data_IF_570976794088
#
_entry.id   IF_570976794088
#
_cell.length_a   1.000
_cell.length_b   1.000
_cell.length_c   1.000
_cell.angle_alpha   90.00
_cell.angle_beta   90.00
_cell.angle_gamma   90.00
#
_symmetry.space_group_name_H-M   'P 1'
#
loop_
_entity.id
_entity.type
_entity.pdbx_description
1 polymer ?
#
# COMPACT_ATOMS: atom_id res chain seq x y z
N UNK A 1 25.68 89.45 -46.74
CA UNK A 1 25.64 89.28 -45.21
C UNK A 1 26.71 87.45 -45.17
N UNK A 2 27.86 87.92 -43.77
CA UNK A 2 28.54 87.05 -43.75
C UNK A 2 28.52 86.43 -42.68
N UNK A 3 28.92 84.69 -42.71
CA UNK A 3 29.74 84.38 -42.40
C UNK A 3 29.88 83.92 -40.36
N UNK A 4 29.63 82.65 -40.25
CA UNK A 4 30.35 81.95 -39.75
C UNK A 4 31.14 82.36 -38.72
N UNK A 5 30.80 81.47 -37.42
CA UNK A 5 31.95 80.64 -36.67
C UNK A 5 31.41 80.56 -35.28
N UNK A 6 32.04 78.85 -34.94
CA UNK A 6 31.70 78.48 -33.70
C UNK A 6 33.23 79.16 -32.87
N UNK A 7 32.57 79.05 -31.39
CA UNK A 7 33.41 78.08 -31.12
C UNK A 7 33.49 77.53 -29.43
N UNK A 8 33.84 76.20 -29.59
CA UNK A 8 33.84 75.99 -27.96
C UNK A 8 35.12 75.80 -27.52
N UNK A 9 35.63 75.43 -26.18
CA UNK A 9 34.63 74.84 -25.15
C UNK A 9 34.84 75.74 -23.60
N UNK A 10 34.19 75.44 -22.26
CA UNK A 10 34.76 75.51 -21.31
C UNK A 10 34.35 74.42 -20.31
N UNK A 11 35.10 73.59 -19.69
CA UNK A 11 34.97 72.30 -19.21
C UNK A 11 34.49 72.74 -17.54
N UNK A 12 33.36 72.15 -16.98
CA UNK A 12 33.81 72.17 -15.73
C UNK A 12 33.65 70.78 -14.99
N UNK A 13 34.79 70.32 -14.23
CA UNK A 13 35.05 69.07 -12.98
C UNK A 13 33.75 68.64 -12.38
N UNK A 14 32.78 67.50 -12.46
CA UNK A 14 32.54 67.25 -11.24
C UNK A 14 33.49 66.43 -10.06
N UNK A 15 33.70 66.73 -8.48
CA UNK A 15 34.14 66.64 -8.04
C UNK A 15 34.07 64.90 -8.15
N UNK A 16 34.88 64.02 -7.23
CA UNK A 16 35.00 62.42 -6.87
C UNK A 16 34.49 62.66 -5.86
N UNK A 17 32.94 61.89 -5.88
CA UNK A 17 32.15 61.43 -4.66
C UNK A 17 32.49 59.75 -4.41
N UNK A 18 33.20 59.54 -2.73
CA UNK A 18 33.13 58.52 -2.42
C UNK A 18 31.73 57.62 -2.52
N UNK A 19 31.58 56.53 -3.13
CA UNK A 19 31.11 55.28 -2.25
C UNK A 19 30.57 54.41 -2.65
N UNK A 20 30.93 53.56 -2.82
CA UNK A 20 30.45 51.94 -3.21
C UNK A 20 30.69 50.77 -2.54
N UNK A 21 31.67 51.02 -1.36
CA UNK A 21 31.63 49.72 -0.73
C UNK A 21 31.13 49.33 0.46
N UNK A 22 30.01 50.24 0.74
CA UNK A 22 28.88 49.47 1.94
C UNK A 22 27.90 48.86 1.17
N UNK A 23 27.14 48.83 0.31
CA UNK A 23 26.24 47.92 -0.35
C UNK A 23 26.73 46.77 -0.43
N UNK A 24 28.17 46.31 -1.11
CA UNK A 24 28.79 45.31 -1.11
C UNK A 24 28.72 44.22 0.06
N UNK A 25 28.77 45.18 1.35
CA UNK A 25 29.29 44.46 2.71
C UNK A 25 27.70 43.86 3.02
N UNK A 26 26.83 45.04 3.23
CA UNK A 26 25.35 44.47 3.44
C UNK A 26 24.99 43.58 2.36
N UNK A 27 24.96 43.41 1.57
CA UNK A 27 24.39 42.13 0.34
C UNK A 27 25.68 40.90 0.49
N UNK A 28 26.09 40.75 1.08
CA UNK A 28 27.17 39.90 1.48
C UNK A 28 26.77 39.29 2.94
N UNK A 29 26.64 39.95 3.98
CA UNK A 29 25.84 39.89 4.95
C UNK A 29 24.94 39.01 4.84
N UNK A 30 23.95 40.15 4.35
CA UNK A 30 22.40 39.32 3.79
C UNK A 30 22.51 38.16 3.07
N UNK A 31 23.20 37.68 2.63
CA UNK A 31 23.43 36.36 1.70
C UNK A 31 24.09 35.50 2.84
N UNK A 32 24.77 35.68 3.42
CA UNK A 32 25.41 35.11 4.83
C UNK A 32 24.06 34.36 5.34
N UNK A 33 23.16 35.54 5.90
CA UNK A 33 22.38 35.21 7.10
C UNK A 33 21.36 34.43 6.27
N UNK A 34 21.29 34.41 4.95
CA UNK A 34 20.03 33.96 4.54
C UNK A 34 20.67 32.37 3.93
N UNK A 35 21.48 32.80 4.00
CA UNK A 35 22.92 30.92 3.65
C UNK A 35 22.58 29.85 5.40
N UNK A 36 22.84 30.99 6.27
CA UNK A 36 22.82 30.29 7.30
C UNK A 36 21.46 29.70 7.80
N UNK A 37 20.80 30.91 7.85
CA UNK A 37 18.55 30.42 7.67
C UNK A 37 18.73 29.33 7.44
N UNK A 38 19.00 29.25 5.76
CA UNK A 38 18.85 28.06 5.43
C UNK A 38 19.87 26.70 5.43
N UNK A 39 20.45 27.32 5.97
CA UNK A 39 21.50 25.92 6.63
C UNK A 39 21.09 25.58 7.48
N UNK A 40 20.35 26.33 8.70
CA UNK A 40 19.93 26.00 9.89
C UNK A 40 18.51 25.53 9.62
N UNK A 41 17.72 25.67 8.55
CA UNK A 41 16.69 25.00 8.45
C UNK A 41 16.56 23.56 7.91
N UNK A 42 17.43 23.55 6.83
CA UNK A 42 18.19 22.18 5.86
C UNK A 42 19.21 21.71 7.24
N UNK A 43 19.58 21.56 8.49
CA UNK A 43 20.20 21.40 9.22
C UNK A 43 18.82 20.03 9.73
N UNK A 44 19.73 18.45 9.74
CA UNK A 44 19.12 17.47 9.63
C UNK A 44 18.76 17.54 11.53
N UNK A 45 17.83 17.55 12.11
CA UNK A 45 17.73 17.68 13.83
C UNK A 45 17.59 16.53 14.27
N UNK A 46 18.83 15.84 14.75
CA UNK A 46 18.38 14.68 15.43
C UNK A 46 17.47 14.63 16.57
N UNK A 47 16.53 14.73 16.62
CA UNK A 47 15.32 14.94 17.65
C UNK A 47 13.96 13.98 16.85
N UNK A 48 13.87 12.71 17.12
CA UNK A 48 12.82 12.00 17.24
C UNK A 48 11.85 12.84 17.37
N UNK A 49 10.51 13.00 16.40
CA UNK A 49 9.39 12.82 16.36
C UNK A 49 8.84 12.94 14.92
N UNK A 50 9.24 12.46 14.09
CA UNK A 50 8.50 12.67 12.13
C UNK A 50 9.29 11.46 11.49
N UNK A 51 7.65 10.99 11.49
CA UNK A 51 7.68 9.45 10.65
C UNK A 51 8.50 9.68 9.49
N UNK A 52 9.98 8.93 9.67
CA UNK A 52 10.58 8.33 8.08
C UNK A 52 9.54 8.23 7.03
N UNK A 53 9.72 8.71 6.18
CA UNK A 53 8.84 7.83 4.96
C UNK A 53 9.07 6.34 4.28
N UNK A 54 8.71 5.57 3.69
CA UNK A 54 9.37 4.21 3.62
C UNK A 54 10.62 4.87 2.30
N UNK A 55 10.44 5.72 1.45
CA UNK A 55 11.38 6.26 0.88
C UNK A 55 12.58 6.31 1.36
N UNK A 56 12.75 7.52 3.10
CA UNK A 56 13.68 7.60 3.34
C UNK A 56 14.35 6.44 4.07
N UNK A 57 13.57 5.46 4.75
CA UNK A 57 14.01 4.38 5.06
C UNK A 57 15.06 3.51 4.17
N UNK A 58 14.17 2.97 2.85
CA UNK A 58 14.64 2.26 2.16
C UNK A 58 16.14 2.84 1.41
N UNK A 59 16.35 3.94 1.48
CA UNK A 59 17.57 5.02 1.02
C UNK A 59 18.55 4.23 2.41
N UNK A 60 18.24 3.90 3.12
CA UNK A 60 19.84 3.39 3.94
C UNK A 60 19.78 1.85 4.04
N UNK A 61 20.94 1.14 3.45
CA UNK A 61 21.44 -0.24 3.51
C UNK A 61 20.93 -1.20 4.67
N UNK A 62 20.98 -0.13 5.67
CA UNK A 62 21.00 -0.67 7.02
C UNK A 62 19.74 -0.75 7.86
N UNK A 63 18.78 -0.38 6.97
CA UNK A 63 17.64 0.24 7.53
C UNK A 63 16.69 -1.25 8.25
N UNK A 64 15.88 -1.31 9.30
CA UNK A 64 15.96 -2.85 9.84
C UNK A 64 14.68 -2.71 9.46
N UNK A 65 14.17 -3.76 10.24
CA UNK A 65 13.10 -4.36 10.14
C UNK A 65 12.03 -3.56 11.22
N UNK A 66 10.92 -3.03 10.99
CA UNK A 66 9.78 -2.47 11.64
C UNK A 66 9.09 -3.33 12.17
N UNK A 67 8.91 -3.67 13.42
CA UNK A 67 7.77 -4.54 13.98
C UNK A 67 5.97 -3.77 13.60
N UNK A 68 6.49 -2.44 13.50
CA UNK A 68 5.08 -1.70 13.18
C UNK A 68 4.24 -2.27 11.72
N UNK A 69 5.31 -2.39 11.14
CA UNK A 69 4.92 -2.38 9.36
C UNK A 69 4.73 -4.24 9.29
N UNK A 70 5.42 -4.60 9.83
CA UNK A 70 4.90 -6.22 10.10
C UNK A 70 3.49 -6.83 10.33
N UNK A 71 2.79 -5.70 11.01
CA UNK A 71 1.11 -6.00 11.31
C UNK A 71 0.58 -5.77 9.89
N UNK A 72 1.15 -5.30 8.64
CA UNK A 72 0.38 -4.85 7.52
C UNK A 72 -0.07 -5.90 7.04
N UNK A 73 0.44 -7.12 7.31
CA UNK A 73 0.65 -8.34 6.44
C UNK A 73 -1.32 -8.72 7.40
N UNK A 74 -2.27 -9.08 6.48
CA UNK A 74 -3.50 -9.31 6.74
C UNK A 74 -3.31 -10.69 6.80
N UNK A 75 -3.06 -11.34 6.18
CA UNK A 75 -2.96 -13.29 6.06
C UNK A 75 -4.27 -13.69 5.70
N UNK A 76 -5.30 -12.95 5.22
CA UNK A 76 -6.15 -13.69 5.29
C UNK A 76 -6.67 -14.46 3.80
N UNK A 77 -7.20 -15.56 4.43
CA UNK A 77 -6.84 -16.84 3.36
C UNK A 77 -8.10 -16.59 1.91
N UNK A 78 -8.98 -15.75 2.53
CA UNK A 78 -10.17 -15.42 1.48
C UNK A 78 -10.03 -13.97 1.04
N UNK A 79 -8.83 -13.58 1.05
CA UNK A 79 -8.23 -12.38 0.14
C UNK A 79 -8.01 -12.28 -1.25
N UNK A 80 -8.92 -11.65 -2.23
CA UNK A 80 -8.77 -12.23 -4.06
C UNK A 80 -7.38 -11.58 -4.21
N UNK A 81 -6.95 -10.36 -3.18
CA UNK A 81 -6.10 -9.27 -3.81
C UNK A 81 -4.34 -9.59 -2.87
N UNK A 82 -4.73 -11.20 -3.11
CA UNK A 82 -3.46 -11.79 -2.46
C UNK A 82 -2.91 -13.32 -3.11
N UNK A 83 -1.83 -13.17 -3.22
CA UNK A 83 -1.56 -14.74 -3.92
C UNK A 83 -0.31 -15.66 -2.96
N UNK A 84 -0.73 -16.99 -2.92
CA UNK A 84 -0.13 -17.60 -2.13
C UNK A 84 -0.77 -18.33 -0.64
N UNK A 85 -0.31 -19.24 0.18
CA UNK A 85 -0.71 -19.41 0.72
C UNK A 85 -1.01 -18.13 2.55
N UNK A 86 -2.08 -17.97 3.05
CA UNK A 86 -2.11 -16.94 4.07
C UNK A 86 -1.17 -17.07 5.62
N UNK A 87 -0.39 -18.78 5.57
CA UNK A 87 0.63 -18.82 6.14
C UNK A 87 2.04 -19.39 6.10
N UNK A 88 2.16 -18.36 4.65
CA UNK A 88 3.41 -18.33 4.35
C UNK A 88 4.38 -17.74 5.08
N UNK A 89 5.62 -18.28 5.52
CA UNK A 89 6.27 -17.78 6.33
C UNK A 89 6.93 -16.04 6.23
N UNK A 90 6.94 -15.59 5.09
CA UNK A 90 7.10 -14.39 4.43
C UNK A 90 5.91 -13.70 3.85
N UNK A 91 5.17 -12.47 3.63
CA UNK A 91 4.67 -11.66 3.28
C UNK A 91 4.91 -10.30 2.91
N UNK A 92 5.01 -10.00 1.64
CA UNK A 92 5.17 -8.84 0.97
C UNK A 92 3.91 -8.22 0.66
N UNK A 93 3.96 -7.21 1.11
CA UNK A 93 2.82 -6.12 0.74
C UNK A 93 3.17 -5.19 -0.03
N UNK A 94 2.57 -5.03 -1.31
CA UNK A 94 2.75 -3.80 -2.81
C UNK A 94 1.66 -3.00 -2.85
N UNK A 95 1.91 -1.75 -2.72
CA UNK A 95 0.91 -0.92 -2.51
C UNK A 95 1.56 -0.09 -4.46
N UNK A 96 0.71 -0.21 -5.25
CA UNK A 96 1.03 0.52 -6.13
C UNK A 96 -0.60 1.16 -7.35
N UNK A 97 0.01 1.26 -8.38
CA UNK A 97 -1.06 2.19 -9.51
C UNK A 97 -1.01 1.08 -10.83
N UNK A 98 -1.93 1.21 -11.14
CA UNK A 98 -1.91 0.68 -12.73
C UNK A 98 -1.92 1.51 -13.52
N UNK A 99 -1.56 2.80 -13.53
CA UNK A 99 -0.92 3.67 -14.47
C UNK A 99 0.56 4.24 -14.11
N UNK A 100 0.83 3.09 -12.92
CA UNK A 100 2.82 3.27 -12.71
C UNK A 100 3.41 2.42 -14.16
N UNK A 101 4.66 3.69 -14.60
CA UNK A 101 5.54 2.24 -15.18
C UNK A 101 6.32 1.72 -14.43
N UNK A 102 6.82 2.25 -13.50
CA UNK A 102 7.91 1.11 -12.51
C UNK A 102 6.41 -0.37 -11.76
N UNK A 103 5.25 -0.24 -11.58
CA UNK A 103 4.80 -1.04 -10.88
C UNK A 103 4.59 -1.89 -12.26
N UNK A 104 4.30 -1.80 -13.41
CA UNK A 104 4.34 -2.45 -14.92
C UNK A 104 5.50 -3.30 -15.05
N UNK A 105 6.88 -1.98 -14.93
CA UNK A 105 8.13 -3.09 -14.84
C UNK A 105 8.12 -3.57 -13.77
N UNK A 106 8.12 -3.34 -12.39
CA UNK A 106 8.33 -5.05 -11.05
C UNK A 106 7.06 -6.08 -11.93
N UNK A 107 5.62 -5.75 -12.37
CA UNK A 107 4.64 -7.07 -12.42
C UNK A 107 5.14 -7.79 -13.47
N UNK A 108 6.28 -7.55 -14.86
CA UNK A 108 6.53 -8.39 -15.74
C UNK A 108 7.44 -8.81 -15.56
N UNK A 109 9.03 -8.17 -15.07
CA UNK A 109 10.10 -8.18 -15.05
C UNK A 109 10.61 -9.30 -13.64
N UNK A 110 9.79 -8.54 -12.54
CA UNK A 110 10.49 -9.51 -11.14
C UNK A 110 9.16 -10.20 -10.79
N UNK A 111 8.03 -9.47 -10.63
CA UNK A 111 6.87 -10.81 -9.52
C UNK A 111 7.02 -11.57 -10.09
N UNK A 112 7.09 -12.21 -11.75
CA UNK A 112 6.73 -13.73 -12.02
C UNK A 112 8.48 -14.73 -11.74
N UNK A 113 9.31 -13.98 -11.74
CA UNK A 113 10.56 -14.78 -11.00
C UNK A 113 10.17 -14.85 -9.45
N UNK A 114 9.81 -14.02 -8.78
CA UNK A 114 8.87 -14.36 -7.25
C UNK A 114 7.93 -15.09 -6.83
N UNK A 115 7.35 -15.22 -7.96
CA UNK A 115 6.25 -16.15 -8.14
C UNK A 115 6.61 -17.78 -7.67
N UNK A 116 7.49 -18.26 -9.17
CA UNK A 116 7.99 -19.05 -9.09
C UNK A 116 8.94 -19.62 -8.46
N UNK A 117 9.85 -18.46 -7.68
CA UNK A 117 10.83 -19.33 -6.51
C UNK A 117 10.15 -19.41 -5.29
N UNK A 118 9.32 -18.68 -4.82
CA UNK A 118 9.27 -18.45 -3.81
C UNK A 118 7.34 -18.65 -3.43
N UNK A 119 6.64 -17.94 -4.09
CA UNK A 119 4.79 -18.11 -4.26
C UNK A 119 4.50 -19.55 -4.40
N UNK A 120 4.57 -20.19 -5.48
CA UNK A 120 4.47 -21.35 -5.87
C UNK A 120 4.80 -22.51 -4.79
N UNK A 121 5.89 -22.12 -3.77
CA UNK A 121 6.58 -23.01 -2.90
C UNK A 121 6.21 -23.15 -1.45
N UNK A 122 5.11 -22.04 -1.57
CA UNK A 122 4.59 -21.61 -0.17
C UNK A 122 5.52 -21.08 0.68
N UNK A 123 6.36 -20.09 0.17
CA UNK A 123 7.47 -19.18 1.08
C UNK A 123 7.11 -18.27 1.09
N UNK A 124 6.37 -17.46 0.08
CA UNK A 124 5.95 -16.05 -0.12
C UNK A 124 4.50 -16.20 -0.07
N UNK A 125 4.11 -15.02 0.20
CA UNK A 125 2.84 -14.29 -0.18
C UNK A 125 2.60 -12.54 -0.02
N UNK A 126 2.46 -12.48 -1.44
CA UNK A 126 2.16 -11.46 -1.98
C UNK A 126 0.59 -10.82 -2.10
N UNK A 127 0.35 -9.44 -0.78
CA UNK A 127 -0.82 -8.72 -1.12
C UNK A 127 -0.78 -7.46 -1.31
N UNK A 128 -1.44 -7.44 -2.41
CA UNK A 128 -1.76 -6.03 -2.90
C UNK A 128 -2.41 -4.80 -2.21
N UNK A 129 -2.56 -3.31 -2.46
CA UNK A 129 -2.56 -2.47 -1.92
C UNK A 129 -3.05 -1.47 -2.96
N UNK A 130 -4.33 -1.16 -3.74
CA UNK A 130 -4.17 -0.13 -4.64
C UNK A 130 -3.91 1.16 -3.63
N UNK A 131 -2.87 1.85 -4.30
CA UNK A 131 -2.67 3.18 -4.12
C UNK A 131 -2.50 4.18 -5.71
N UNK A 132 -3.67 4.77 -5.93
CA UNK A 132 -4.09 5.43 -7.09
C UNK A 132 -3.72 6.87 -6.71
N UNK A 133 -2.83 7.10 -7.63
CA UNK A 133 -1.50 8.28 -6.88
C UNK A 133 -1.83 9.01 -8.58
N UNK A 134 -1.97 8.32 -9.73
CA UNK A 134 -1.90 9.75 -11.14
C UNK A 134 -3.19 9.74 -11.73
N UNK A 135 -4.32 10.17 -10.49
CA UNK A 135 -5.59 10.43 -11.09
C UNK A 135 -6.99 9.82 -11.40
N UNK A 136 -7.65 9.97 -11.99
CA UNK A 136 -9.39 9.41 -12.29
C UNK A 136 -9.07 8.08 -12.74
N UNK A 137 -8.47 8.01 -13.78
CA UNK A 137 -8.00 6.54 -14.66
C UNK A 137 -6.95 5.44 -13.26
N UNK A 138 -6.59 6.15 -12.86
CA UNK A 138 -5.73 5.12 -11.80
C UNK A 138 -6.94 4.94 -10.60
N UNK A 139 -7.86 5.56 -9.89
CA UNK A 139 -8.30 5.05 -9.23
C UNK A 139 -10.04 4.28 -9.81
N UNK A 140 -10.04 4.36 -11.34
CA UNK A 140 -10.98 3.55 -12.27
C UNK A 140 -10.49 2.08 -12.32
N UNK A 141 -8.92 2.24 -12.75
CA UNK A 141 -8.12 0.97 -12.77
C UNK A 141 -8.21 0.11 -11.27
N UNK A 142 -8.15 1.13 -10.05
CA UNK A 142 -8.23 0.04 -9.00
C UNK A 142 -9.27 -0.47 -8.63
N UNK A 143 -10.56 0.38 -8.61
CA UNK A 143 -12.03 0.04 -8.57
C UNK A 143 -12.28 -1.45 -9.54
N UNK A 144 -11.84 -1.50 -10.85
CA UNK A 144 -11.57 -2.22 -11.57
C UNK A 144 -11.13 -3.56 -11.04
N UNK A 145 -9.78 -3.31 -10.87
CA UNK A 145 -9.01 -4.74 -10.23
C UNK A 145 -9.69 -5.18 -9.60
N UNK A 146 -10.29 -4.60 -8.29
CA UNK A 146 -11.20 -4.54 -6.78
C UNK A 146 -12.22 -5.48 -7.31
N UNK A 147 -13.14 -5.31 -8.66
CA UNK A 147 -14.23 -6.08 -8.95
C UNK A 147 -14.17 -6.98 -9.54
N UNK A 148 -12.52 -7.26 -10.62
CA UNK A 148 -12.26 -8.17 -11.00
C UNK A 148 -12.10 -9.79 -9.59
N UNK A 149 -11.15 -9.05 -8.67
CA UNK A 149 -11.64 -9.94 -7.61
C UNK A 149 -12.43 -10.20 -7.16
N UNK A 150 -13.30 -9.70 -6.83
CA UNK A 150 -14.46 -10.25 -6.64
C UNK A 150 -15.47 -11.46 -7.52
N UNK A 151 -15.01 -11.77 -8.17
CA UNK A 151 -15.02 -12.82 -9.28
C UNK A 151 -13.39 -13.91 -9.53
N UNK A 152 -12.65 -13.47 -8.72
CA UNK A 152 -11.61 -14.75 -8.66
C UNK A 152 -10.72 -14.52 -9.68
N UNK A 153 -10.59 -13.13 -10.25
CA UNK A 153 -10.12 -12.67 -11.41
C UNK A 153 -9.36 -11.48 -11.26
N UNK A 154 -8.27 -11.16 -10.04
CA UNK A 154 -7.43 -9.79 -9.65
C UNK A 154 -6.38 -10.28 -10.49
N UNK A 155 -5.46 -11.25 -10.19
CA UNK A 155 -4.46 -11.23 -10.84
C UNK A 155 -4.07 -11.56 -11.96
N UNK A 156 -5.29 -12.45 -12.66
CA UNK A 156 -5.67 -12.41 -14.14
C UNK A 156 -5.93 -10.65 -14.84
N UNK A 157 -6.39 -10.01 -14.19
CA UNK A 157 -6.51 -8.80 -14.45
C UNK A 157 -5.53 -7.82 -14.36
N UNK A 158 -4.67 -8.12 -13.15
CA UNK A 158 -3.77 -7.48 -13.01
C UNK A 158 -2.80 -7.24 -14.13
N UNK A 159 -2.57 -8.82 -14.30
CA UNK A 159 -1.07 -9.25 -15.86
C UNK A 159 -1.69 -8.58 -16.75
N UNK A 160 -3.24 -7.96 -17.07
CA UNK A 160 -4.15 -8.01 -18.23
C UNK A 160 -3.72 -6.44 -18.43
N UNK A 161 -3.80 -5.98 -17.45
CA UNK A 161 -3.44 -4.00 -16.98
C UNK A 161 -2.06 -3.36 -17.20
N UNK A 162 -1.18 -4.54 -16.73
CA UNK A 162 0.03 -4.76 -16.72
C UNK A 162 0.93 -5.03 -17.76
N UNK A 163 0.13 -5.89 -18.64
CA UNK A 163 0.72 -6.18 -20.47
C UNK A 163 1.41 -4.76 -21.25
N UNK A 164 2.08 -5.14 -21.83
CA UNK A 164 2.84 -4.30 -23.30
C UNK A 164 1.98 -3.66 -23.82
N UNK A 165 1.85 -2.10 -23.91
CA UNK A 165 0.89 -1.30 -24.57
C UNK A 165 -0.58 -1.03 -23.55
N UNK A 166 -0.80 -1.68 -22.87
CA UNK A 166 -2.67 -1.68 -21.72
C UNK A 166 -2.20 -0.22 -21.54
N UNK A 167 -1.66 0.28 -20.44
CA UNK A 167 -1.34 1.73 -20.07
C UNK A 167 -1.81 2.60 -20.98
N UNK A 168 -1.14 3.01 -22.21
CA UNK A 168 -1.27 3.75 -23.42
C UNK A 168 -2.48 4.00 -23.72
N UNK A 169 -3.24 2.60 -24.12
CA UNK A 169 -4.60 2.93 -24.55
C UNK A 169 -5.73 3.29 -23.40
N UNK A 170 -5.01 3.81 -22.10
CA UNK A 170 -5.81 4.47 -20.90
C UNK A 170 -6.84 3.48 -20.23
N UNK A 171 -7.31 3.73 -19.02
CA UNK A 171 -8.24 3.04 -18.48
C UNK A 171 -9.61 3.33 -18.12
N UNK A 172 -9.99 3.85 -19.47
CA UNK A 172 -11.85 3.95 -19.32
C UNK A 172 -12.19 2.98 -19.32
N UNK A 173 -13.77 3.06 -18.92
CA UNK A 173 -14.20 1.84 -19.13
C UNK A 173 -14.46 1.13 -19.57
N UNK A 174 -14.59 1.26 -21.05
CA UNK A 174 -14.90 0.53 -22.42
C UNK A 174 -13.40 -0.91 -22.55
N UNK A 175 -11.97 0.03 -21.87
CA UNK A 175 -11.34 -0.56 -22.41
C UNK A 175 -10.83 -1.83 -20.63
N UNK A 176 -11.35 -0.83 -19.42
CA UNK A 176 -11.43 -1.77 -18.46
C UNK A 176 -12.47 -2.81 -18.32
N UNK A 177 -13.42 -2.51 -19.25
CA UNK A 177 -14.27 -4.37 -19.66
C UNK A 177 -13.77 -5.21 -20.56
N UNK A 178 -13.09 -4.82 -21.48
CA UNK A 178 -12.03 -5.24 -22.12
C UNK A 178 -11.09 -6.32 -21.54
N UNK A 179 -9.91 -5.33 -20.86
CA UNK A 179 -9.24 -6.09 -19.65
C UNK A 179 -9.86 -7.00 -18.84
N UNK A 180 -10.93 -7.16 -18.11
CA UNK A 180 -12.02 -7.83 -17.75
C UNK A 180 -12.10 -9.40 -18.14
N UNK A 181 -12.74 -8.96 -19.71
CA UNK A 181 -12.72 -10.22 -20.26
C UNK A 181 -11.46 -11.21 -20.71
N UNK A 182 -10.61 -10.48 -20.91
CA UNK A 182 -9.35 -10.75 -20.95
C UNK A 182 -8.98 -11.22 -20.04
N UNK A 183 -8.94 -10.60 -18.95
CA UNK A 183 -8.82 -11.48 -17.51
C UNK A 183 -9.42 -12.78 -16.99
N UNK A 184 -10.52 -13.05 -18.04
CA UNK A 184 -11.35 -14.21 -17.67
C UNK A 184 -12.89 -14.26 -16.63
N UNK A 185 -13.21 -12.78 -16.68
CA UNK A 185 -14.22 -12.33 -15.53
C UNK A 185 -15.45 -12.83 -16.64
N UNK A 186 -16.33 -13.84 -15.96
CA UNK A 186 -17.41 -14.32 -16.26
C UNK A 186 -18.72 -13.20 -16.53
N UNK A 187 -19.11 -12.60 -15.31
CA UNK A 187 -20.18 -11.80 -15.28
C UNK A 187 -19.83 -10.08 -15.51
N UNK A 188 -19.27 -9.65 -16.66
CA UNK A 188 -19.22 -8.17 -17.14
C UNK A 188 -19.79 -7.37 -16.55
N UNK A 189 -21.16 -7.50 -16.40
CA UNK A 189 -22.41 -6.59 -16.03
C UNK A 189 -22.34 -6.45 -14.35
N UNK A 190 -22.16 -7.44 -14.16
CA UNK A 190 -21.37 -7.71 -12.22
C UNK A 190 -20.45 -6.69 -12.10
N UNK A 191 -19.37 -7.39 -13.03
CA UNK A 191 -18.18 -6.13 -12.90
C UNK A 191 -18.30 -4.91 -12.81
N UNK A 192 -18.69 -4.42 -13.45
CA UNK A 192 -18.77 -2.66 -13.95
C UNK A 192 -19.51 -1.95 -12.82
N UNK A 193 -20.75 -3.14 -12.57
CA UNK A 193 -22.06 -2.48 -11.08
C UNK A 193 -20.88 -2.61 -9.69
N UNK A 194 -19.99 -3.91 -9.59
CA UNK A 194 -19.16 -3.27 -8.41
C UNK A 194 -18.00 -2.90 -8.34
N UNK A 195 -17.70 -2.82 -9.93
CA UNK A 195 -16.86 -1.38 -10.04
C UNK A 195 -17.11 -0.58 -9.43
N UNK A 196 -18.08 0.41 -10.03
CA UNK A 196 -18.92 1.22 -9.57
C UNK A 196 -19.23 1.60 -8.15
N UNK A 197 -19.55 0.81 -7.15
CA UNK A 197 -19.87 0.65 -6.40
C UNK A 197 -19.21 1.65 -4.98
N UNK A 198 -19.91 1.37 -4.14
CA UNK A 198 -19.32 2.83 -3.07
C UNK A 198 -18.56 1.59 -2.08
N UNK A 199 -18.49 0.61 -2.52
CA UNK A 199 -17.72 -0.49 -1.35
C UNK A 199 -16.14 -0.68 -2.18
N UNK A 200 -16.28 -0.76 -4.05
CA UNK A 200 -14.85 -0.77 -4.41
C UNK A 200 -14.35 0.63 -4.31
N UNK A 201 -15.40 1.92 -4.01
CA UNK A 201 -14.27 3.37 -3.47
C UNK A 201 -13.99 2.94 -2.34
N UNK A 202 -14.26 2.96 -1.22
CA UNK A 202 -13.91 2.93 -0.45
C UNK A 202 -12.74 1.57 0.18
N UNK A 203 -13.37 0.57 -0.24
CA UNK A 203 -11.77 -0.56 -0.72
C UNK A 203 -10.57 -0.04 -0.93
N UNK A 204 -10.52 0.74 -2.32
CA UNK A 204 -9.87 1.32 -2.60
C UNK A 204 -9.38 2.83 -1.79
N UNK A 205 -10.21 3.23 -1.41
CA UNK A 205 -9.58 4.86 -0.44
C UNK A 205 -8.81 4.02 1.05
N UNK A 206 -9.17 3.02 1.43
CA UNK A 206 -8.90 2.23 2.90
C UNK A 206 -7.10 2.02 1.95
N UNK A 207 -6.96 1.03 1.39
CA UNK A 207 -5.50 0.31 1.31
C UNK A 207 -4.81 2.11 0.78
N UNK A 208 -5.30 2.80 0.10
CA UNK A 208 -4.84 4.12 -0.02
C UNK A 208 -4.58 5.07 1.06
N UNK A 209 -4.98 5.34 1.74
CA UNK A 209 -4.98 6.03 3.20
C UNK A 209 -4.20 5.36 4.02
N UNK A 210 -3.99 3.79 3.57
CA UNK A 210 -2.84 3.06 4.46
C UNK A 210 -1.40 3.80 4.02
N UNK A 211 -1.37 3.41 2.90
CA UNK A 211 -0.23 3.89 2.08
C UNK A 211 0.12 5.33 2.32
N UNK A 212 -1.07 6.39 2.63
CA UNK A 212 -0.27 7.41 2.67
C UNK A 212 -0.04 7.59 4.73
N UNK A 213 -0.43 7.00 5.06
CA UNK A 213 -0.05 6.89 6.16
C UNK A 213 1.16 6.18 6.86
N UNK A 214 2.03 5.59 5.99
CA UNK A 214 3.32 4.61 6.22
C UNK A 214 4.36 6.03 5.59
N UNK A 215 3.79 6.70 5.12
CA UNK A 215 4.71 7.70 4.48
C UNK A 215 5.31 7.13 2.83
N UNK A 216 4.10 6.47 1.95
CA UNK A 216 4.54 6.11 0.89
C UNK A 216 4.37 7.52 -0.20
N UNK A 217 5.40 7.68 -0.67
CA UNK A 217 5.36 9.19 -1.81
C UNK A 217 5.62 8.75 -3.14
N UNK A 218 5.71 7.36 -3.20
CA UNK A 218 5.98 6.63 -4.79
C UNK A 218 5.23 4.83 -4.61
N UNK A 219 5.05 4.96 -6.08
CA UNK A 219 4.82 3.62 -6.40
C UNK A 219 5.76 3.15 -7.43
N UNK A 220 6.28 1.32 -6.84
CA UNK A 220 5.77 0.76 -6.22
C UNK A 220 6.41 0.91 -4.88
N UNK A 221 5.40 0.91 -4.41
CA UNK A 221 6.55 0.92 -2.49
C UNK A 221 5.75 -0.49 -2.02
N UNK A 222 6.95 -1.48 -1.45
CA UNK A 222 6.51 -2.30 -0.64
C UNK A 222 6.80 -2.39 0.96
N UNK A 223 6.48 -3.70 1.84
CA UNK A 223 6.68 -3.91 2.57
C UNK A 223 7.02 -5.34 2.88
N UNK A 224 8.27 -6.05 2.71
CA UNK A 224 8.94 -7.39 3.34
C UNK A 224 8.93 -7.79 4.94
N UNK A 225 7.57 -8.40 5.36
CA UNK A 225 7.91 -8.63 6.69
C UNK A 225 8.23 -7.57 7.53
N UNK A 226 8.00 -6.81 7.67
CA UNK A 226 8.45 -5.42 8.13
C UNK A 226 9.33 -4.52 7.86
N UNK A 227 10.21 -5.16 6.53
CA UNK A 227 11.49 -3.93 6.17
C UNK A 227 11.04 -3.31 4.77
N UNK A 228 10.80 -2.08 4.67
CA UNK A 228 10.98 -1.09 3.92
C UNK A 228 11.02 -1.30 2.57
N UNK A 229 10.97 -1.17 1.08
CA UNK A 229 11.34 -1.30 -0.17
C UNK A 229 10.44 -0.07 -1.11
N UNK A 230 11.33 0.92 -1.65
CA UNK A 230 10.85 2.19 -2.06
C UNK A 230 10.98 1.71 -3.52
N UNK A 231 10.40 1.53 -4.57
CA UNK A 231 10.14 1.26 -6.11
C UNK A 231 10.82 -0.10 -6.38
N UNK A 232 10.55 0.29 -7.63
CA UNK A 232 10.82 -1.43 -8.64
C UNK A 232 12.12 -1.35 -8.81
N UNK A 233 12.75 -2.23 -7.75
CA UNK A 233 14.47 -2.09 -7.15
C UNK A 233 14.79 -3.35 -8.30
N UNK A 234 16.10 -3.68 -7.92
CA UNK A 234 16.84 -5.40 -8.52
C UNK A 234 15.57 -6.20 -8.25
N UNK A 235 16.02 -7.23 -8.90
CA UNK A 235 15.01 -8.66 -8.34
C UNK A 235 16.19 -9.38 -7.29
N UNK A 236 17.39 -9.03 -7.27
CA UNK A 236 17.71 -9.32 -5.98
C UNK A 236 17.51 -8.50 -4.89
N UNK A 237 17.11 -7.62 -4.80
CA UNK A 237 16.44 -6.72 -3.53
C UNK A 237 15.60 -7.56 -3.15
N UNK A 238 14.81 -8.17 -3.79
CA UNK A 238 13.78 -8.30 -3.11
C UNK A 238 13.96 -10.24 -3.03
N UNK A 239 14.89 -10.87 -3.29
CA UNK A 239 15.42 -11.69 -3.02
C UNK A 239 15.94 -11.93 -1.95
N UNK A 240 16.83 -11.40 -1.08
CA UNK A 240 17.58 -11.57 -0.42
C UNK A 240 16.75 -10.52 0.77
N UNK A 241 15.27 -9.44 0.90
CA UNK A 241 15.08 -9.06 1.64
C UNK A 241 14.37 -10.60 2.19
N UNK A 242 13.13 -11.49 1.30
CA UNK A 242 12.77 -12.57 1.44
C UNK A 242 13.64 -13.77 1.93
N UNK A 243 14.28 -14.25 1.63
CA UNK A 243 15.43 -15.06 2.64
C UNK A 243 15.95 -14.22 4.11
N UNK A 244 16.00 -13.14 3.96
CA UNK A 244 16.46 -12.47 5.39
C UNK A 244 15.07 -12.80 6.40
N UNK A 245 14.44 -12.58 5.80
CA UNK A 245 12.72 -12.51 6.08
C UNK A 245 12.87 -14.04 6.60
N UNK A 246 12.67 -14.84 5.85
CA UNK A 246 12.59 -16.40 6.01
C UNK A 246 13.86 -17.00 7.41
N UNK A 247 14.87 -16.64 6.98
CA UNK A 247 15.93 -17.20 8.16
C UNK A 247 15.11 -16.28 9.50
N UNK A 248 14.74 -15.26 9.79
CA UNK A 248 14.75 -14.82 11.03
C UNK A 248 13.45 -15.55 11.51
N UNK A 249 12.50 -15.81 10.89
CA UNK A 249 11.48 -16.71 11.37
C UNK A 249 11.80 -18.18 11.99
N UNK A 250 13.06 -18.64 11.30
CA UNK A 250 13.24 -19.77 11.67
C UNK A 250 14.48 -19.93 12.95
N UNK A 251 14.42 -18.52 13.26
CA UNK A 251 15.17 -18.75 14.67
C UNK A 251 14.91 -18.20 15.33
N UNK A 252 13.84 -17.14 15.33
CA UNK A 252 13.04 -16.96 16.56
C UNK A 252 12.49 -18.27 17.63
N UNK A 253 12.91 -18.74 18.56
CA UNK A 253 12.41 -19.91 19.44
C UNK A 253 10.81 -19.63 19.31
N UNK A 254 10.56 -21.29 19.19
CA UNK A 254 9.41 -21.18 19.41
C UNK A 254 8.85 -20.83 20.96
N UNK A 255 8.57 -19.63 21.17
CA UNK A 255 7.57 -18.93 22.55
C UNK A 255 6.64 -20.09 22.36
N UNK A 256 6.43 -19.97 23.94
CA UNK A 256 5.22 -21.53 24.10
C UNK A 256 3.40 -21.24 24.12
N UNK A 257 3.63 -21.52 22.40
CA UNK A 257 2.24 -21.88 22.25
C UNK A 257 1.63 -22.95 20.95
N UNK A 258 1.07 -24.03 21.73
CA UNK A 258 -0.01 -24.98 20.96
C UNK A 258 0.90 -26.17 20.37
N UNK A 259 1.90 -27.14 21.44
CA UNK A 259 1.79 -28.32 21.02
C UNK A 259 1.09 -28.96 20.78
N UNK A 260 0.02 -29.76 19.81
CA UNK A 260 -0.90 -30.50 19.76
C UNK A 260 -0.96 -31.73 20.88
N UNK A 261 -1.99 -31.33 22.20
CA UNK A 261 -2.40 -32.53 23.02
C UNK A 261 -2.69 -33.91 22.14
N UNK A 262 -1.51 -34.99 22.39
CA UNK A 262 -2.02 -36.06 21.84
C UNK A 262 -2.74 -36.92 22.58
N UNK A 263 -4.12 -37.15 21.71
CA UNK A 263 -5.54 -37.88 22.29
C UNK A 263 -4.93 -38.97 22.58
N UNK A 264 -4.69 -39.62 24.21
CA UNK A 264 -4.39 -40.90 24.60
C UNK A 264 -5.71 -41.40 25.13
N UNK A 265 -6.08 -42.33 25.01
CA UNK A 265 -7.40 -43.17 25.37
C UNK A 265 -7.95 -43.78 26.54
N UNK A 266 -8.81 -43.80 27.65
CA UNK A 266 -9.11 -43.74 28.71
C UNK A 266 -9.28 -43.78 29.97
N UNK A 267 -9.71 -43.30 30.78
CA UNK A 267 -9.82 -43.60 32.53
C UNK A 267 -11.36 -43.59 32.80
N UNK A 268 -12.22 -44.41 33.02
CA UNK A 268 -13.23 -44.70 33.90
C UNK A 268 -13.97 -43.80 35.12
N UNK A 269 -14.74 -43.32 34.98
CA UNK A 269 -15.53 -42.67 36.05
C UNK A 269 -16.22 -43.54 37.29
N UNK A 270 -16.01 -42.92 38.03
CA UNK A 270 -16.77 -44.23 39.17
C UNK A 270 -18.35 -43.36 39.66
N UNK A 271 -19.29 -43.60 39.80
CA UNK A 271 -20.89 -43.29 40.39
C UNK A 271 -20.62 -42.51 41.65
N UNK A 272 -21.97 -42.14 42.15
CA UNK A 272 -23.27 -42.40 42.84
C UNK A 272 -23.22 -40.82 43.87
N UNK A 273 -24.49 -41.43 44.83
CA UNK A 273 -25.96 -41.81 44.31
C UNK A 273 -27.39 -40.47 44.41
N UNK A 274 -28.16 -40.98 44.23
CA UNK A 274 -29.22 -40.21 44.20
C UNK A 274 -30.30 -41.02 45.89
N UNK A 275 -31.52 -40.30 46.02
CA UNK A 275 -32.42 -41.03 46.63
C UNK A 275 -33.60 -40.33 45.94
N UNK A 276 -34.73 -40.67 45.51
CA UNK A 276 -35.94 -41.13 45.81
C UNK A 276 -37.17 -40.15 45.99
N UNK A 277 -37.89 -39.83 45.06
CA UNK A 277 -39.48 -40.72 45.56
C UNK A 277 -40.35 -40.01 44.97
N UNK A 278 -41.17 -40.78 44.14
CA UNK A 278 -42.95 -40.95 43.67
C UNK A 278 -43.13 -39.71 43.01
N UNK A 279 -43.91 -40.80 42.03
CA UNK A 279 -45.03 -39.91 41.11
C UNK A 279 -46.91 -40.12 41.59
N UNK A 280 -47.65 -39.15 41.83
CA UNK A 280 -48.43 -39.54 40.24
C UNK A 280 -49.14 -38.53 39.31
N UNK A 281 -49.34 -38.47 38.42
CA UNK A 281 -50.74 -38.31 37.58
C UNK A 281 -51.26 -36.74 37.87
N UNK A 282 -51.96 -36.52 36.51
CA UNK A 282 -53.44 -35.94 36.43
C UNK A 282 -53.78 -34.92 35.33
N UNK A 283 -53.85 -35.32 34.12
CA UNK A 283 -54.71 -34.57 32.88
C UNK A 283 -54.72 -33.51 32.63
N UNK A 284 -54.39 -33.13 31.60
CA UNK A 284 -55.27 -31.87 30.57
C UNK A 284 -56.37 -31.66 30.84
N UNK A 285 -57.28 -30.17 30.46
CA UNK A 285 -57.78 -30.06 28.70
C UNK A 285 -57.56 -28.07 28.55
N UNK A 286 -57.06 -27.58 27.52
CA UNK A 286 -57.72 -27.50 26.31
C UNK A 286 -57.74 -26.15 26.28
N UNK A 287 -57.63 -25.52 24.90
CA UNK A 287 -58.32 -24.22 24.22
C UNK A 287 -58.20 -22.76 25.04
N UNK A 288 -58.45 -21.83 24.05
CA UNK A 288 -58.10 -21.18 22.65
C UNK A 288 -57.37 -20.19 22.18
N UNK A 289 -57.32 -20.16 21.14
CA UNK A 289 -56.93 -19.47 19.69
C UNK A 289 -58.67 -18.28 19.88
N UNK A 290 -58.64 -16.82 19.55
CA UNK A 290 -59.37 -16.28 18.44
C UNK A 290 -58.48 -15.71 17.34
N UNK A 291 -58.77 -16.59 16.17
CA UNK A 291 -58.43 -15.52 15.07
C UNK A 291 -59.68 -14.84 14.24
N UNK A 292 -59.82 -13.78 13.90
CA UNK A 292 -60.59 -13.55 12.53
C UNK A 292 -59.60 -12.27 12.07
N UNK A 293 -59.38 -12.93 10.94
CA UNK A 293 -59.96 -12.23 9.49
C UNK A 293 -60.36 -10.75 9.24
N UNK A 294 -59.65 -10.00 8.20
CA UNK A 294 -60.02 -11.00 7.06
C UNK A 294 -59.97 -9.05 5.80
N UNK A 295 -59.80 -9.51 4.66
CA UNK A 295 -60.46 -8.42 3.37
C UNK A 295 -60.22 -7.83 3.23
N UNK A 296 -58.96 -6.72 1.83
CA UNK A 296 -59.68 -7.00 0.71
C UNK A 296 -58.40 -6.41 -0.02
#
# INVERSE_FOLDING_TARGET
MPASRTPAPSGTRPARSLKPFGYGAAVAAAAVLLGFVSYTATKPDDSTTGGRSVADVSAEPDAGVYPELEKLARRDAADPLALGRADAPVVMVEYADFKCGYCGKFARDTEPELIRKYVEKGVLRIEWRNFPIFGEESEAAARAAWAAGRQGRFWQFHKAAYADGAKEKGFGEQQLRELAAVAGVKDLARFTRDADSEEARQAVARDQEEGYGLGATSTPSFVVNGRPIAGAQPAGTFVDAIEAARKAVTTEPAGPESAPTALAPGATAPGTPAPGTTAPGTTAPGTPVPGTAGGE
#
